data_IF_828010952271
#
_entry.id   IF_828010952271
#
_cell.length_a   1.000
_cell.length_b   1.000
_cell.length_c   1.000
_cell.angle_alpha   90.00
_cell.angle_beta   90.00
_cell.angle_gamma   90.00
#
_symmetry.space_group_name_H-M   'P 1'
#
loop_
_entity.id
_entity.type
_entity.pdbx_description
1 polymer ?
#
# COMPACT_ATOMS: atom_id res chain seq x y z
N UNK A 1 14.98 11.55 2.33
CA UNK A 1 14.37 11.57 3.55
C UNK A 1 15.21 12.19 4.62
N UNK A 2 17.07 12.38 4.46
CA UNK A 2 17.20 12.82 5.53
C UNK A 2 16.98 14.67 5.65
N UNK A 3 16.67 15.55 4.32
CA UNK A 3 16.24 16.67 4.47
C UNK A 3 15.06 17.64 5.94
N UNK A 4 14.04 16.42 5.85
CA UNK A 4 12.97 16.80 7.06
C UNK A 4 13.55 16.65 8.31
N UNK A 5 14.48 15.88 8.77
CA UNK A 5 15.19 15.76 9.74
C UNK A 5 16.20 16.89 10.25
N UNK A 6 16.30 17.27 9.22
CA UNK A 6 17.32 18.35 9.32
C UNK A 6 17.02 20.24 9.71
N UNK A 7 15.71 19.98 9.45
CA UNK A 7 15.12 21.55 9.93
C UNK A 7 14.89 21.40 11.09
N UNK A 8 15.43 22.08 12.57
CA UNK A 8 15.09 21.82 13.63
C UNK A 8 13.96 22.45 14.24
N UNK A 9 12.97 21.89 14.89
CA UNK A 9 11.56 22.17 15.02
C UNK A 9 10.44 22.19 14.15
N UNK A 10 10.71 21.59 13.05
CA UNK A 10 9.64 20.74 12.03
C UNK A 10 8.83 19.99 12.52
N UNK A 11 9.84 19.00 13.15
CA UNK A 11 9.00 18.10 13.47
C UNK A 11 7.96 18.58 14.72
N UNK A 12 8.02 19.30 15.56
CA UNK A 12 7.25 19.97 16.64
C UNK A 12 6.22 20.94 15.98
N UNK A 13 6.15 21.48 14.92
CA UNK A 13 5.53 22.34 14.77
C UNK A 13 4.99 22.51 13.51
N UNK A 14 5.52 21.34 12.39
CA UNK A 14 4.12 21.79 11.14
C UNK A 14 3.63 21.02 11.11
N UNK A 15 2.76 20.53 11.86
CA UNK A 15 1.40 19.84 12.32
C UNK A 15 0.48 21.26 12.45
N UNK A 16 1.52 22.55 13.12
CA UNK A 16 0.21 23.29 13.92
C UNK A 16 0.50 24.38 12.56
N UNK A 17 1.25 24.62 11.89
CA UNK A 17 1.76 25.42 10.48
C UNK A 17 0.41 25.10 9.78
N UNK A 18 0.91 23.86 9.26
CA UNK A 18 -0.24 23.24 7.92
C UNK A 18 -1.73 23.42 8.85
N UNK A 19 -2.20 22.94 9.92
CA UNK A 19 -3.46 23.53 10.14
C UNK A 19 -3.84 24.86 9.70
N UNK A 20 -2.75 25.76 10.32
CA UNK A 20 -3.52 27.11 10.04
C UNK A 20 -3.70 27.69 8.87
N UNK A 21 -2.87 27.18 7.92
CA UNK A 21 -2.99 27.14 6.11
C UNK A 21 -4.23 26.33 5.97
N UNK A 22 -4.75 25.62 6.42
CA UNK A 22 -5.79 24.66 5.97
C UNK A 22 -6.78 25.07 7.04
N UNK A 23 -6.75 26.27 7.70
CA UNK A 23 -7.83 26.67 8.81
C UNK A 23 -8.35 27.62 7.63
N UNK A 24 -7.53 28.76 7.03
CA UNK A 24 -7.82 29.92 5.97
C UNK A 24 -8.46 29.21 4.77
N UNK A 25 -8.20 27.91 4.06
CA UNK A 25 -8.23 27.61 3.08
C UNK A 25 -10.08 26.93 2.99
N UNK A 26 -11.27 27.08 2.18
CA UNK A 26 -12.37 26.81 2.10
C UNK A 26 -12.23 24.98 1.83
N UNK A 27 -13.14 23.97 2.62
CA UNK A 27 -13.17 23.21 2.20
C UNK A 27 -13.32 22.35 0.79
N UNK A 28 -14.28 23.35 0.14
CA UNK A 28 -14.14 22.76 -1.39
C UNK A 28 -12.85 23.07 -1.96
N UNK A 29 -12.22 24.52 -1.55
CA UNK A 29 -10.55 24.22 -2.57
C UNK A 29 -9.63 22.78 -1.92
N UNK A 30 -10.09 22.58 -0.65
CA UNK A 30 -9.19 21.32 -0.17
C UNK A 30 -9.84 20.54 -1.23
N UNK A 31 -10.78 20.15 -1.30
CA UNK A 31 -11.44 18.72 -2.39
C UNK A 31 -11.37 18.94 -3.24
N UNK A 32 -11.47 20.24 -3.77
CA UNK A 32 -10.62 19.92 -5.39
C UNK A 32 -9.08 19.90 -5.55
N UNK A 33 -8.31 20.59 -4.71
CA UNK A 33 -6.73 19.78 -4.73
C UNK A 33 -6.76 18.99 -4.36
N UNK A 34 -7.01 18.35 -3.25
CA UNK A 34 -6.82 16.58 -2.78
C UNK A 34 -7.68 15.52 -4.23
N UNK A 35 -8.48 15.76 -5.25
CA UNK A 35 -9.28 15.17 -6.20
C UNK A 35 -8.06 15.63 -6.78
N UNK A 36 -7.46 16.21 -7.55
CA UNK A 36 -6.07 16.86 -8.49
C UNK A 36 -5.31 15.97 -8.04
N UNK A 37 -4.55 16.55 -6.83
CA UNK A 37 -3.24 15.64 -6.80
C UNK A 37 -3.33 14.40 -6.01
N UNK A 38 -4.42 13.71 -5.46
CA UNK A 38 -4.13 11.91 -5.11
C UNK A 38 -4.75 11.56 -6.19
N UNK A 39 -5.95 12.08 -7.26
CA UNK A 39 -5.69 11.05 -7.97
C UNK A 39 -6.76 10.54 -8.29
N UNK A 40 -8.12 11.12 -7.16
CA UNK A 40 -9.87 10.31 -7.17
C UNK A 40 -10.04 10.70 -7.84
N UNK A 41 -10.15 9.62 -8.95
CA UNK A 41 -11.34 9.89 -9.61
C UNK A 41 -12.86 9.01 -9.80
N UNK A 42 -13.82 10.20 -9.81
CA UNK A 42 -15.01 9.60 -9.29
C UNK A 42 -16.12 10.35 -9.20
N UNK A 43 -17.28 10.18 -8.37
CA UNK A 43 -18.18 10.73 -7.70
C UNK A 43 -17.43 11.95 -6.99
N UNK A 44 -16.31 12.04 -6.39
CA UNK A 44 -15.41 13.10 -5.41
C UNK A 44 -15.49 13.00 -3.92
N UNK A 45 -16.65 11.65 -3.84
CA UNK A 45 -16.66 11.29 -2.12
C UNK A 45 -15.68 11.16 -1.46
N UNK A 46 -14.91 10.30 -1.88
CA UNK A 46 -13.17 10.03 -1.18
C UNK A 46 -12.39 11.55 -1.13
N UNK A 47 -12.87 12.12 -1.86
CA UNK A 47 -12.06 14.08 -2.00
C UNK A 47 -12.07 14.66 -0.90
N UNK A 48 -13.63 14.31 -0.52
CA UNK A 48 -14.84 14.93 -0.03
C UNK A 48 -14.57 14.62 1.35
N UNK A 49 -14.35 13.35 1.85
CA UNK A 49 -13.69 12.26 3.10
C UNK A 49 -12.47 12.83 3.43
N UNK A 50 -11.48 12.89 2.68
CA UNK A 50 -10.07 13.32 2.61
C UNK A 50 -10.03 14.72 3.16
N UNK A 51 -11.07 16.05 2.09
CA UNK A 51 -10.76 16.95 2.62
C UNK A 51 -11.42 17.49 4.39
N UNK A 52 -12.52 16.85 4.60
CA UNK A 52 -13.35 16.69 5.60
C UNK A 52 -12.40 16.45 7.21
N UNK A 53 -11.30 15.58 6.72
CA UNK A 53 -10.57 14.87 7.75
C UNK A 53 -9.18 15.74 8.09
N UNK A 54 -8.67 16.56 7.01
CA UNK A 54 -7.61 17.50 6.47
C UNK A 54 -8.42 18.78 7.72
N UNK A 55 -9.37 19.21 7.43
CA UNK A 55 -10.25 20.20 8.06
C UNK A 55 -10.35 19.91 9.71
N UNK A 56 -10.23 18.74 9.83
CA UNK A 56 -11.15 18.56 11.34
C UNK A 56 -10.02 19.26 12.27
N UNK A 57 -10.21 19.13 13.52
CA UNK A 57 -9.55 19.53 14.73
C UNK A 57 -7.87 18.88 14.78
N UNK A 58 -7.64 17.17 14.70
CA UNK A 58 -6.90 16.52 14.85
C UNK A 58 -6.28 16.16 13.35
N UNK A 59 -6.95 16.34 12.27
CA UNK A 59 -6.38 14.94 11.12
C UNK A 59 -5.22 15.45 10.74
N UNK A 60 -4.87 16.85 10.93
CA UNK A 60 -3.26 17.23 10.38
C UNK A 60 -2.12 16.56 11.49
N UNK A 61 -2.52 16.35 12.45
CA UNK A 61 -1.68 15.64 13.08
C UNK A 61 -1.66 14.51 13.29
N UNK A 62 -2.76 13.46 13.25
CA UNK A 62 -3.14 12.43 13.25
C UNK A 62 -2.10 12.07 11.50
N UNK A 63 -2.29 12.48 10.36
CA UNK A 63 -1.80 12.25 9.27
C UNK A 63 -0.45 12.13 9.20
N UNK A 64 0.27 13.53 10.50
CA UNK A 64 1.72 13.07 10.56
C UNK A 64 2.85 12.27 11.28
N UNK A 65 1.48 11.75 12.29
CA UNK A 65 1.48 10.60 13.03
C UNK A 65 1.70 9.13 12.75
N UNK A 66 0.67 8.97 11.62
CA UNK A 66 0.14 7.74 10.82
C UNK A 66 1.95 7.69 9.79
N UNK A 67 2.10 8.30 9.04
CA UNK A 67 3.57 8.82 8.30
C UNK A 67 4.47 8.41 9.18
N UNK A 68 4.78 8.71 10.33
CA UNK A 68 6.20 8.77 11.44
C UNK A 68 6.18 7.27 11.66
N UNK A 69 4.79 6.76 12.07
CA UNK A 69 4.65 5.57 12.44
C UNK A 69 5.11 3.92 11.59
N UNK A 70 4.35 4.86 10.61
CA UNK A 70 4.93 3.47 9.32
C UNK A 70 6.53 3.54 9.06
N UNK A 71 6.83 5.14 8.67
CA UNK A 71 8.38 5.04 8.51
C UNK A 71 9.26 4.25 9.44
N UNK A 72 8.58 3.94 10.97
CA UNK A 72 9.28 3.38 12.27
C UNK A 72 8.70 1.87 12.09
N UNK A 73 7.99 1.34 11.31
CA UNK A 73 7.37 0.19 11.54
C UNK A 73 7.82 -0.93 10.09
N UNK A 74 7.00 -0.51 8.91
CA UNK A 74 7.61 -0.80 7.96
C UNK A 74 8.93 -1.25 8.18
N UNK A 75 9.64 -2.51 8.03
CA UNK A 75 11.00 -2.21 8.02
C UNK A 75 11.12 -3.99 7.31
N UNK A 76 11.95 -4.58 7.43
CA UNK A 76 12.36 -5.73 7.06
C UNK A 76 11.27 -7.10 7.60
N UNK A 77 11.36 -7.82 6.31
CA UNK A 77 10.11 -9.23 6.78
C UNK A 77 10.43 -9.59 7.81
N UNK A 78 9.23 -10.40 8.96
CA UNK A 78 9.27 -10.96 10.10
C UNK A 78 8.60 -12.05 10.70
N UNK A 79 8.24 -12.69 9.38
CA UNK A 79 7.38 -13.71 8.95
C UNK A 79 8.29 -15.11 8.90
N UNK A 80 8.26 -16.44 9.97
CA UNK A 80 8.84 -17.30 10.09
C UNK A 80 8.84 -17.88 8.94
N UNK A 81 9.84 -18.57 9.11
CA UNK A 81 10.12 -19.38 6.93
C UNK A 81 9.37 -20.26 6.91
N UNK A 82 8.91 -21.14 8.30
CA UNK A 82 7.65 -22.09 8.41
C UNK A 82 6.39 -21.50 7.25
N UNK A 83 5.96 -20.37 7.64
CA UNK A 83 4.78 -19.94 7.12
C UNK A 83 4.88 -19.76 5.25
N UNK A 84 6.45 -19.42 5.04
CA UNK A 84 6.48 -19.19 3.27
C UNK A 84 6.83 -20.41 3.27
N UNK A 85 6.63 -21.72 4.02
CA UNK A 85 7.29 -23.44 2.96
C UNK A 85 6.82 -24.18 4.01
N UNK A 86 5.98 -24.69 4.91
CA UNK A 86 4.87 -25.76 4.61
C UNK A 86 3.65 -26.24 4.33
N UNK A 87 4.26 -27.09 3.22
CA UNK A 87 3.48 -28.32 3.11
C UNK A 87 4.21 -29.14 4.13
N UNK A 88 3.21 -30.09 4.74
CA UNK A 88 3.83 -30.70 6.36
C UNK A 88 4.63 -31.93 5.51
N UNK A 89 5.48 -32.69 6.86
CA UNK A 89 6.05 -33.35 6.16
C UNK A 89 5.10 -34.99 6.28
N UNK A 90 3.87 -34.97 5.57
CA UNK A 90 3.07 -35.96 5.32
C UNK A 90 1.77 -36.05 4.28
N UNK A 91 2.59 -35.41 2.57
CA UNK A 91 1.97 -36.03 1.50
C UNK A 91 0.50 -35.15 1.26
N UNK A 92 0.92 -34.59 0.71
CA UNK A 92 0.11 -33.86 -0.24
C UNK A 92 0.17 -32.13 -0.65
N UNK A 93 0.26 -32.37 -2.22
CA UNK A 93 0.29 -30.85 -2.81
C UNK A 93 -0.08 -29.85 -2.41
N UNK A 94 -0.58 -29.22 -1.23
CA UNK A 94 -1.22 -28.55 -0.86
C UNK A 94 -1.23 -26.98 -1.45
N UNK A 95 -2.57 -26.03 -1.40
CA UNK A 95 -2.00 -24.75 -2.07
C UNK A 95 -1.10 -23.91 -1.17
N UNK A 96 -0.57 -22.67 -2.33
CA UNK A 96 0.16 -21.62 -1.26
C UNK A 96 -0.85 -20.99 -0.26
N UNK A 97 0.23 -20.95 0.80
CA UNK A 97 -0.28 -20.41 2.26
C UNK A 97 -0.37 -18.75 1.91
N UNK A 98 0.28 -17.85 0.65
CA UNK A 98 0.58 -17.01 0.24
C UNK A 98 0.60 -16.72 -1.00
N UNK A 99 -0.62 -16.05 -1.58
CA UNK A 99 -0.28 -15.37 -2.85
C UNK A 99 -0.35 -13.38 -2.38
N UNK A 100 0.65 -13.57 -3.48
CA UNK A 100 1.40 -11.73 -3.31
C UNK A 100 1.21 -11.52 -5.06
N UNK A 101 0.54 -10.09 -5.04
CA UNK A 101 0.58 -9.18 -6.90
C UNK A 101 1.73 -8.44 -6.11
N UNK A 102 2.57 -7.82 -6.95
CA UNK A 102 3.04 -7.07 -6.82
C UNK A 102 2.94 -5.88 -8.22
N UNK A 103 2.94 -4.75 -7.92
CA UNK A 103 2.89 -3.46 -9.22
C UNK A 103 4.50 -3.72 -9.42
N UNK A 104 4.25 -3.39 -10.77
CA UNK A 104 5.65 -3.33 -12.15
C UNK A 104 6.48 -2.52 -11.36
N UNK A 105 6.05 -1.19 -11.41
CA UNK A 105 6.52 0.02 -10.75
C UNK A 105 5.94 0.86 -10.24
N UNK A 106 5.58 -0.27 -9.05
CA UNK A 106 5.17 0.33 -7.40
C UNK A 106 6.07 1.46 -6.88
N UNK A 107 6.17 2.83 -6.71
CA UNK A 107 7.43 3.56 -6.26
C UNK A 107 7.33 3.31 -4.87
N UNK A 108 6.10 2.62 -3.84
CA UNK A 108 6.68 2.41 -2.48
C UNK A 108 6.94 1.12 -2.26
N UNK A 109 7.57 0.00 -3.37
CA UNK A 109 8.07 -1.26 -3.33
C UNK A 109 9.28 -0.70 -4.08
N UNK A 110 10.47 -0.67 -3.28
CA UNK A 110 11.63 -0.52 -4.51
C UNK A 110 12.00 -1.87 -5.22
N UNK A 111 11.97 -1.90 -6.41
CA UNK A 111 11.93 -2.88 -7.55
C UNK A 111 12.95 -3.57 -6.94
N UNK A 112 14.26 -3.75 -6.67
CA UNK A 112 15.69 -4.65 -6.43
C UNK A 112 15.25 -5.21 -5.25
N UNK A 113 14.53 -4.52 -4.25
CA UNK A 113 14.24 -4.90 -3.27
C UNK A 113 12.85 -6.40 -3.61
N UNK A 114 12.31 -6.06 -3.98
CA UNK A 114 11.22 -6.81 -4.58
C UNK A 114 11.97 -8.02 -4.99
N UNK A 115 12.58 -7.66 -6.25
CA UNK A 115 13.10 -8.34 -7.22
C UNK A 115 14.30 -9.87 -6.20
N UNK A 116 14.85 -9.00 -5.18
CA UNK A 116 15.57 -10.18 -4.88
C UNK A 116 14.86 -11.08 -3.61
N UNK A 117 13.71 -10.69 -3.25
CA UNK A 117 12.45 -11.06 -2.32
C UNK A 117 11.82 -12.46 -3.20
N UNK A 118 11.51 -12.03 -4.58
CA UNK A 118 11.11 -12.92 -5.45
C UNK A 118 12.00 -14.09 -5.99
N UNK A 119 13.60 -13.31 -6.30
CA UNK A 119 14.46 -14.29 -6.31
C UNK A 119 15.11 -15.54 -4.96
N UNK A 120 14.75 -15.21 -3.70
CA UNK A 120 14.86 -15.82 -2.48
C UNK A 120 13.86 -16.99 -2.53
N UNK A 121 12.72 -16.33 -2.53
CA UNK A 121 11.27 -17.18 -2.47
C UNK A 121 11.56 -18.36 -3.66
N UNK A 122 11.36 -18.20 -4.69
CA UNK A 122 11.80 -19.21 -5.76
C UNK A 122 13.05 -20.43 -5.48
N UNK A 123 13.99 -19.64 -4.68
CA UNK A 123 15.21 -20.69 -4.75
C UNK A 123 14.92 -21.96 -3.66
N UNK A 124 14.31 -21.35 -2.34
CA UNK A 124 13.79 -21.83 -1.37
C UNK A 124 12.73 -22.94 -1.70
N UNK A 125 12.10 -23.16 -2.50
CA UNK A 125 11.34 -23.73 -3.08
C UNK A 125 9.49 -23.58 -2.25
N UNK A 126 9.31 -22.74 -2.33
CA UNK A 126 8.86 -22.11 -1.26
C UNK A 126 7.20 -22.34 -2.30
N UNK A 127 5.83 -22.46 -1.75
CA UNK A 127 4.66 -23.09 -2.79
C UNK A 127 3.74 -21.56 -2.64
N UNK A 128 4.99 -20.34 -2.12
CA UNK A 128 4.09 -18.83 -2.42
C UNK A 128 3.92 -18.77 -4.15
N UNK A 129 2.65 -18.43 -4.20
CA UNK A 129 2.18 -18.00 -5.59
C UNK A 129 2.56 -16.08 -5.52
N UNK A 130 3.72 -16.11 -6.11
CA UNK A 130 4.07 -14.76 -6.37
C UNK A 130 3.72 -14.08 -8.17
N UNK A 131 2.75 -12.94 -8.37
CA UNK A 131 2.74 -12.62 -9.37
C UNK A 131 3.16 -11.24 -9.58
N UNK A 132 4.08 -10.81 -10.36
CA UNK A 132 4.50 -8.87 -10.74
C UNK A 132 3.44 -8.54 -11.99
N UNK A 133 2.65 -7.80 -12.10
CA UNK A 133 1.45 -7.30 -13.05
C UNK A 133 2.37 -6.91 -14.12
N UNK A 134 1.83 -7.20 -15.24
CA UNK A 134 2.27 -7.29 -16.47
C UNK A 134 2.04 -5.22 -17.31
N UNK A 135 1.09 -4.79 -16.05
CA UNK A 135 0.69 -3.43 -16.55
C UNK A 135 1.26 -2.17 -15.57
N UNK A 136 0.72 -1.47 -15.31
CA UNK A 136 0.97 -0.11 -14.98
C UNK A 136 0.16 0.08 -13.32
N UNK A 137 0.10 -1.03 -12.84
CA UNK A 137 -0.78 -0.96 -11.39
C UNK A 137 -0.11 -0.23 -10.16
N UNK A 138 -0.67 1.09 -9.89
CA UNK A 138 -0.50 1.82 -9.18
C UNK A 138 -0.29 1.67 -7.56
N UNK A 139 0.52 1.46 -6.47
CA UNK A 139 0.38 1.46 -5.02
C UNK A 139 -1.00 1.59 -4.62
N UNK A 140 -1.19 3.02 -4.67
CA UNK A 140 -2.69 3.32 -4.43
C UNK A 140 -3.89 2.71 -5.57
N UNK A 141 -3.51 1.01 -6.21
CA UNK A 141 -4.73 0.58 -7.06
C UNK A 141 -6.49 0.30 -6.84
N UNK A 142 -6.75 1.08 -5.50
CA UNK A 142 -8.03 1.02 -4.88
C UNK A 142 -8.72 2.43 -5.27
N UNK A 143 -7.73 3.52 -5.39
CA UNK A 143 -8.43 4.91 -6.17
C UNK A 143 -9.34 4.90 -7.44
N UNK A 144 -8.94 3.83 -8.26
CA UNK A 144 -9.72 3.86 -9.74
C UNK A 144 -10.37 2.76 -10.04
N UNK A 145 -11.61 2.52 -10.28
CA UNK A 145 -12.19 1.50 -11.28
C UNK A 145 -11.61 0.60 -11.68
N UNK A 146 -11.20 0.89 -12.71
CA UNK A 146 -10.28 0.30 -13.47
C UNK A 146 -8.85 -0.64 -12.87
N UNK A 147 -8.35 0.17 -11.83
CA UNK A 147 -7.13 -0.98 -11.15
C UNK A 147 -7.54 -1.49 -9.92
N UNK A 148 -8.47 -1.24 -9.16
CA UNK A 148 -9.15 -2.29 -8.12
C UNK A 148 -9.83 -3.21 -9.04
N UNK A 149 -10.43 -3.41 -10.13
CA UNK A 149 -11.12 -4.74 -11.04
C UNK A 149 -10.15 -5.73 -11.40
N UNK A 150 -8.98 -4.71 -12.12
CA UNK A 150 -7.71 -5.51 -12.49
C UNK A 150 -7.40 -6.44 -10.90
N UNK A 151 -7.02 -5.71 -9.74
CA UNK A 151 -6.54 -6.80 -8.85
C UNK A 151 -7.89 -7.65 -8.19
N UNK A 152 -8.95 -7.60 -8.31
CA UNK A 152 -10.17 -8.12 -8.15
C UNK A 152 -10.34 -10.00 -9.05
N UNK A 153 -9.85 -9.14 -10.41
CA UNK A 153 -10.31 -10.58 -11.30
C UNK A 153 -8.48 -11.16 -10.99
N UNK A 154 -7.68 -10.86 -10.36
CA UNK A 154 -6.83 -11.17 -10.86
C UNK A 154 -6.53 -12.46 -9.04
N UNK A 155 -7.25 -11.86 -8.11
CA UNK A 155 -7.60 -12.50 -6.73
C UNK A 155 -8.56 -13.37 -7.33
N UNK A 156 -10.28 -13.46 -8.33
CA UNK A 156 -10.79 -14.50 -8.29
C UNK A 156 -10.07 -15.73 -9.03
N UNK A 157 -9.56 -15.45 -9.72
CA UNK A 157 -8.61 -16.55 -10.77
C UNK A 157 -7.79 -17.38 -9.63
N UNK A 158 -6.84 -16.88 -8.79
CA UNK A 158 -6.25 -17.00 -7.33
C UNK A 158 -7.42 -18.45 -6.48
N UNK A 159 -8.52 -17.94 -6.46
CA UNK A 159 -9.40 -18.66 -5.49
C UNK A 159 -10.06 -19.51 -6.76
N UNK A 160 -10.23 -19.39 -7.50
CA UNK A 160 -10.82 -20.54 -8.59
C UNK A 160 -9.86 -21.82 -8.61
N UNK A 161 -8.24 -21.51 -8.83
CA UNK A 161 -7.03 -22.18 -8.75
C UNK A 161 -7.17 -22.96 -7.25
N UNK A 162 -7.29 -22.57 -6.63
CA UNK A 162 -7.74 -22.52 -5.01
C UNK A 162 -8.55 -24.14 -4.55
N UNK A 163 -10.33 -23.97 -5.23
CA UNK A 163 -11.51 -24.42 -4.90
C UNK A 163 -10.97 -25.61 -5.86
N UNK A 164 -10.72 -25.41 -7.50
CA UNK A 164 -10.15 -26.48 -8.03
C UNK A 164 -9.15 -27.76 -7.63
N UNK A 165 -8.37 -27.11 -6.69
CA UNK A 165 -7.14 -27.88 -6.60
C UNK A 165 -5.98 -27.92 -7.00
N UNK A 166 -5.78 -26.77 -8.31
CA UNK A 166 -4.90 -26.44 -9.31
C UNK A 166 -3.51 -25.52 -8.24
N UNK A 167 -4.00 -24.82 -8.02
CA UNK A 167 -3.27 -23.92 -6.85
C UNK A 167 -1.95 -24.87 -6.03
#
# INVERSE_FOLDING_TARGET
MQILRQVPLMDSYFHVLARSLLGVIPEAAVRWLVGRVVGVRGDGGMAAVLARWLKSRDGVWQAVHLGKSEMETIREEVWEERLWGMAEEGGGGGAPRFFILYGKEDHWVANHLRDEFIARRRKDGGETRIEVDEGDLPHAFCLKEEDYKQVAETVLDWLEEIEDGRA
#
